data_IF_118928078587
#
_entry.id   IF_118928078587
#
_cell.length_a   1.000
_cell.length_b   1.000
_cell.length_c   1.000
_cell.angle_alpha   90.00
_cell.angle_beta   90.00
_cell.angle_gamma   90.00
#
_symmetry.space_group_name_H-M   'P 1'
#
loop_
_entity.id
_entity.type
_entity.pdbx_description
1 polymer ?
#
# COMPACT_ATOMS: atom_id res chain seq x y z
N UNK A 1 -26.39 15.76 -13.23
CA UNK A 1 -26.37 16.47 -11.93
C UNK A 1 -26.75 16.22 -10.70
N UNK A 2 -25.28 16.31 -10.14
CA UNK A 2 -24.82 15.84 -8.88
C UNK A 2 -24.64 17.84 -7.73
N UNK A 3 -25.83 17.63 -6.86
CA UNK A 3 -25.67 18.91 -6.09
C UNK A 3 -24.58 18.95 -5.39
N UNK A 4 -23.66 19.49 -5.37
CA UNK A 4 -22.51 20.30 -5.04
C UNK A 4 -23.25 21.66 -3.89
N UNK A 5 -23.99 21.05 -2.98
CA UNK A 5 -24.42 21.90 -1.58
C UNK A 5 -23.26 22.23 -0.66
N UNK A 6 -22.66 23.33 -0.65
CA UNK A 6 -21.81 23.63 0.53
C UNK A 6 -22.50 23.38 1.72
N UNK A 7 -21.70 22.88 2.40
CA UNK A 7 -21.77 22.55 4.11
C UNK A 7 -20.72 23.44 4.55
N UNK A 8 -21.00 24.35 6.06
CA UNK A 8 -20.06 25.14 6.82
C UNK A 8 -19.28 23.82 6.89
N UNK A 9 -17.79 24.30 6.65
CA UNK A 9 -16.98 23.69 6.93
C UNK A 9 -16.84 23.71 8.78
N UNK A 10 -17.18 22.76 9.83
CA UNK A 10 -16.50 22.72 10.63
C UNK A 10 -15.21 22.89 11.05
N UNK A 11 -14.45 23.54 11.47
CA UNK A 11 -13.41 23.74 12.05
C UNK A 11 -12.41 22.62 12.68
N UNK A 12 -11.80 21.96 11.74
CA UNK A 12 -11.72 20.03 12.57
C UNK A 12 -10.02 20.11 13.03
N UNK A 13 -10.06 20.08 13.97
CA UNK A 13 -8.52 19.53 14.50
C UNK A 13 -8.48 17.92 14.25
N UNK A 14 -8.53 17.46 13.04
CA UNK A 14 -8.62 16.50 12.64
C UNK A 14 -7.16 15.21 12.48
N UNK A 15 -6.44 14.88 13.32
CA UNK A 15 -5.70 13.40 13.04
C UNK A 15 -6.76 12.21 13.27
N UNK A 16 -6.46 10.95 12.70
CA UNK A 16 -6.60 10.16 12.35
C UNK A 16 -5.33 9.41 12.80
N UNK A 17 -5.90 7.87 13.60
CA UNK A 17 -5.13 6.94 14.06
C UNK A 17 -5.77 6.14 13.64
N UNK A 18 -5.84 5.25 12.78
CA UNK A 18 -5.97 3.47 12.81
C UNK A 18 -4.84 2.79 13.30
N UNK A 19 -5.59 1.49 13.79
CA UNK A 19 -5.29 0.62 14.08
C UNK A 19 -4.90 -0.25 12.99
N UNK A 20 -3.50 -1.27 12.67
CA UNK A 20 -3.40 -1.76 11.82
C UNK A 20 -2.94 -3.44 12.02
N UNK A 21 -3.58 -4.62 11.42
CA UNK A 21 -3.45 -5.82 12.32
C UNK A 21 -2.61 -6.36 11.04
N UNK A 22 -1.58 -6.97 11.77
CA UNK A 22 -0.73 -7.82 11.06
C UNK A 22 -1.51 -9.01 10.94
N UNK A 23 -1.55 -9.61 9.70
CA UNK A 23 -2.14 -10.34 8.94
C UNK A 23 -1.48 -11.49 8.30
N UNK A 24 -1.06 -12.69 8.81
CA UNK A 24 -0.53 -14.13 7.86
C UNK A 24 1.19 -14.00 8.02
N UNK A 25 1.46 -13.07 9.34
CA UNK A 25 2.81 -13.06 9.84
C UNK A 25 3.52 -12.00 9.28
N UNK A 26 3.12 -11.00 8.75
CA UNK A 26 3.79 -9.64 7.86
C UNK A 26 3.45 -10.05 6.69
N UNK A 27 2.30 -10.54 6.14
CA UNK A 27 2.49 -10.68 4.77
C UNK A 27 1.33 -9.49 4.04
N UNK A 28 0.72 -8.77 5.38
CA UNK A 28 -0.74 -7.74 4.72
C UNK A 28 -0.77 -6.89 6.08
N UNK A 29 -0.98 -5.67 6.40
CA UNK A 29 -1.45 -5.01 7.22
C UNK A 29 -2.76 -4.37 6.44
N UNK A 30 -3.80 -4.73 7.50
CA UNK A 30 -5.37 -4.25 7.48
C UNK A 30 -5.47 -3.17 8.55
N UNK A 31 -6.50 -2.64 8.06
CA UNK A 31 -7.23 -1.77 9.03
C UNK A 31 -8.59 -0.92 8.99
N UNK A 32 -9.68 -0.57 10.13
CA UNK A 32 -10.72 -0.44 9.75
C UNK A 32 -10.90 0.71 8.83
N UNK A 33 -12.17 0.59 8.19
CA UNK A 33 -12.85 1.89 7.58
C UNK A 33 -14.26 1.77 7.67
N UNK A 34 -15.33 2.74 7.79
CA UNK A 34 -16.65 2.80 7.74
C UNK A 34 -16.85 3.28 6.20
N UNK A 35 -17.75 2.53 6.11
CA UNK A 35 -18.57 3.50 4.56
C UNK A 35 -19.86 3.38 4.43
N UNK A 36 -20.57 4.39 4.23
CA UNK A 36 -22.14 4.54 4.06
C UNK A 36 -22.89 5.59 5.50
N UNK A 37 -24.03 5.32 5.34
CA UNK A 37 -24.88 5.89 6.30
C UNK A 37 -26.50 5.10 6.71
N UNK A 38 -26.34 4.58 7.43
CA UNK A 38 -25.27 4.40 8.93
C UNK A 38 -23.63 3.73 8.02
N UNK A 39 -23.22 3.81 9.14
CA UNK A 39 -21.33 3.50 8.54
C UNK A 39 -21.47 2.04 8.81
N UNK A 40 -21.06 1.66 7.84
CA UNK A 40 -20.72 -0.18 7.36
C UNK A 40 -19.36 -0.39 7.59
N UNK A 41 -18.48 -1.20 8.71
CA UNK A 41 -17.25 -1.82 8.86
C UNK A 41 -16.94 -2.44 8.32
N UNK A 42 -15.29 -1.70 7.75
CA UNK A 42 -14.71 -3.38 6.96
C UNK A 42 -13.32 -2.58 7.64
N UNK A 43 -12.45 -3.95 7.24
CA UNK A 43 -10.93 -3.87 7.08
C UNK A 43 -10.37 -4.08 5.76
N UNK A 44 -9.69 -3.31 5.64
CA UNK A 44 -8.96 -2.68 4.16
C UNK A 44 -7.26 -2.87 4.40
N UNK A 45 -6.74 -3.38 2.98
CA UNK A 45 -5.58 -3.39 2.93
C UNK A 45 -4.92 -1.96 2.58
N UNK A 46 -4.55 -1.01 2.80
CA UNK A 46 -3.83 0.40 3.10
C UNK A 46 -2.40 0.38 1.58
N UNK A 47 -2.72 0.70 1.16
CA UNK A 47 -1.89 0.40 -0.33
C UNK A 47 -1.25 1.37 -1.41
N UNK A 48 -0.17 1.73 -0.93
CA UNK A 48 0.74 2.93 -1.64
C UNK A 48 1.04 2.64 -3.22
N UNK A 49 0.53 1.28 -3.56
CA UNK A 49 1.29 1.09 -4.44
C UNK A 49 -0.26 0.94 -5.56
N UNK A 50 -1.49 1.15 -5.25
CA UNK A 50 -2.67 1.87 -6.10
C UNK A 50 -3.93 2.94 -5.56
N UNK A 51 -4.65 3.71 -6.36
CA UNK A 51 -5.19 4.84 -6.24
C UNK A 51 -6.52 4.54 -5.89
N UNK A 52 -7.55 3.51 -5.75
CA UNK A 52 -8.74 3.54 -5.77
C UNK A 52 -8.88 2.85 -4.19
N UNK A 53 -10.07 3.08 -4.11
CA UNK A 53 -10.72 1.97 -3.08
C UNK A 53 -11.33 1.09 -3.65
N UNK A 54 -11.23 -0.31 -3.32
CA UNK A 54 -11.80 -1.11 -4.15
C UNK A 54 -12.16 -2.12 -3.08
N UNK A 55 -13.58 -2.48 -2.72
CA UNK A 55 -14.13 -2.96 -1.90
C UNK A 55 -14.87 -4.53 -2.92
N UNK A 56 -14.64 -5.67 -1.56
CA UNK A 56 -15.52 -6.97 -2.31
C UNK A 56 -16.93 -7.03 -2.03
N UNK A 57 -17.86 -7.85 -2.92
CA UNK A 57 -19.23 -7.49 -3.27
C UNK A 57 -19.92 -7.62 -1.99
N UNK A 58 -19.35 -8.97 -0.93
CA UNK A 58 -20.37 -9.13 0.37
C UNK A 58 -19.67 -7.92 1.48
N UNK A 59 -18.83 -7.16 1.27
CA UNK A 59 -18.48 -6.26 2.60
C UNK A 59 -19.06 -4.94 2.52
N UNK A 60 -19.71 -4.45 1.53
CA UNK A 60 -20.38 -3.49 1.60
C UNK A 60 -22.35 -4.01 0.83
N UNK A 61 -23.45 -3.58 1.84
CA UNK A 61 -24.60 -3.20 1.08
C UNK A 61 -25.02 -1.64 0.95
N UNK A 62 -25.26 -1.71 -0.42
CA UNK A 62 -25.64 -0.34 -0.91
C UNK A 62 -26.66 0.09 -0.30
N UNK A 63 -27.95 -0.98 -0.19
CA UNK A 63 -29.21 -1.08 0.30
C UNK A 63 -29.17 -0.88 1.98
N UNK A 64 -28.28 -0.33 2.41
CA UNK A 64 -28.09 -0.37 3.70
C UNK A 64 -27.42 1.30 4.14
N UNK A 65 -27.28 1.87 2.89
CA UNK A 65 -26.90 3.33 3.32
C UNK A 65 -27.62 4.12 2.22
N UNK A 66 -28.15 5.50 3.20
CA UNK A 66 -28.66 6.42 3.03
C UNK A 66 -28.56 7.44 1.80
N UNK A 67 -27.12 7.35 1.94
CA UNK A 67 -26.09 8.33 1.57
C UNK A 67 -25.24 7.48 -0.05
N UNK A 68 -26.25 5.95 -0.22
CA UNK A 68 -25.18 5.46 -1.30
C UNK A 68 -25.50 5.95 -2.50
N UNK A 69 -24.57 6.11 -3.99
CA UNK A 69 -24.95 6.37 -4.96
C UNK A 69 -24.32 5.35 -5.80
N UNK A 70 -25.06 4.74 -6.75
CA UNK A 70 -24.37 4.17 -7.60
C UNK A 70 -24.29 4.91 -9.36
N UNK A 71 -22.52 4.85 -9.35
CA UNK A 71 -22.56 5.54 -10.46
C UNK A 71 -23.06 4.72 -11.64
N UNK A 72 -22.87 5.83 -12.95
CA UNK A 72 -23.33 5.13 -14.50
C UNK A 72 -21.65 4.22 -14.89
N UNK A 73 -20.99 4.51 -14.31
CA UNK A 73 -19.38 3.87 -14.57
C UNK A 73 -19.11 2.92 -14.24
N UNK A 74 -18.31 2.04 -14.93
CA UNK A 74 -17.81 0.47 -14.20
C UNK A 74 -16.42 0.65 -14.43
N UNK A 75 -15.69 -0.06 -13.93
CA UNK A 75 -14.22 0.07 -14.04
C UNK A 75 -13.68 -1.59 -13.87
N UNK A 76 -12.59 -1.42 -14.82
CA UNK A 76 -11.41 -2.32 -14.59
C UNK A 76 -10.37 -2.27 -14.27
N UNK A 77 -9.26 -3.11 -13.67
CA UNK A 77 -8.45 -2.89 -12.99
C UNK A 77 -6.95 -4.23 -12.93
N UNK A 78 -5.92 -3.79 -12.22
CA UNK A 78 -5.22 -5.37 -12.39
C UNK A 78 -4.47 -5.18 -11.48
N UNK A 79 -3.65 -6.01 -10.49
CA UNK A 79 -2.77 -5.61 -9.62
C UNK A 79 -1.39 -6.46 -10.25
N UNK A 80 -0.12 -6.50 -9.33
CA UNK A 80 0.81 -7.23 -9.92
C UNK A 80 1.44 -8.46 -9.77
N UNK A 81 0.71 -9.38 -9.28
CA UNK A 81 -0.08 -10.31 -8.92
C UNK A 81 -0.85 -10.89 -9.68
N UNK A 82 -1.14 -10.00 -11.03
CA UNK A 82 -1.72 -10.89 -11.95
C UNK A 82 -3.58 -10.87 -12.04
N UNK A 83 -3.65 -10.40 -10.35
CA UNK A 83 -4.97 -10.13 -10.66
C UNK A 83 -5.91 -9.25 -11.06
N UNK A 84 -7.20 -9.74 -11.74
CA UNK A 84 -7.96 -8.86 -12.53
C UNK A 84 -9.34 -8.26 -12.29
N UNK A 85 -9.73 -7.25 -11.58
CA UNK A 85 -10.42 -6.92 -10.90
C UNK A 85 -11.73 -6.14 -11.51
N UNK A 86 -12.76 -6.28 -11.55
CA UNK A 86 -13.74 -5.74 -12.46
C UNK A 86 -15.32 -5.17 -11.10
N UNK A 87 -15.85 -3.76 -11.86
CA UNK A 87 -17.16 -4.21 -10.79
C UNK A 87 -17.86 -2.28 -11.57
N UNK A 88 -18.74 -2.34 -10.55
CA UNK A 88 -18.90 -0.75 -10.98
C UNK A 88 -18.37 0.58 -9.37
N UNK A 89 -18.86 2.02 -10.40
CA UNK A 89 -18.77 2.44 -9.02
C UNK A 89 -19.31 3.35 -8.26
N UNK A 90 -19.17 3.30 -6.90
CA UNK A 90 -20.07 4.13 -6.14
C UNK A 90 -19.47 4.85 -5.35
N UNK A 91 -20.56 5.60 -4.93
CA UNK A 91 -20.42 6.84 -4.21
C UNK A 91 -21.16 6.75 -3.08
N UNK A 92 -20.46 6.98 -1.89
CA UNK A 92 -20.58 7.29 -0.34
C UNK A 92 -19.65 8.13 0.41
N UNK A 93 -20.19 8.32 1.73
CA UNK A 93 -19.33 8.87 3.22
C UNK A 93 -18.53 8.00 3.74
N UNK A 94 -17.83 8.32 3.98
CA UNK A 94 -16.37 7.13 4.44
C UNK A 94 -16.00 8.27 5.90
N UNK A 95 -15.75 7.30 6.70
CA UNK A 95 -14.75 7.57 8.29
C UNK A 95 -14.07 6.88 8.64
N UNK A 96 -12.86 7.26 8.73
CA UNK A 96 -11.12 7.09 8.39
C UNK A 96 -10.68 7.05 9.86
N UNK A 97 -11.00 6.20 10.88
CA UNK A 97 -9.94 6.15 12.57
C UNK A 97 -10.63 7.98 13.04
N UNK A 98 -11.94 8.68 12.86
CA UNK A 98 -12.68 9.46 13.30
C UNK A 98 -12.80 10.53 12.15
N UNK A 99 -11.81 10.94 11.24
CA UNK A 99 -11.76 11.62 10.14
C UNK A 99 -12.95 11.08 8.87
N UNK A 100 -13.70 12.16 8.13
CA UNK A 100 -14.86 11.88 7.65
C UNK A 100 -14.20 12.16 6.19
N UNK A 101 -14.88 11.42 4.72
CA UNK A 101 -14.48 12.14 3.76
C UNK A 101 -16.18 11.65 2.80
N UNK A 102 -16.95 12.82 2.68
CA UNK A 102 -17.82 13.20 1.79
C UNK A 102 -17.62 12.80 0.93
N UNK A 103 -19.17 12.09 -0.01
CA UNK A 103 -18.64 11.46 -1.25
C UNK A 103 -17.71 11.32 -2.02
N UNK A 104 -17.25 10.43 -0.95
CA UNK A 104 -16.12 9.40 -2.12
C UNK A 104 -16.09 8.48 -2.73
N UNK A 105 -15.77 8.09 -4.04
CA UNK A 105 -15.94 7.40 -5.45
C UNK A 105 -14.78 6.20 -4.48
N UNK A 106 -15.68 4.94 -4.64
CA UNK A 106 -15.08 3.63 -4.39
C UNK A 106 -15.36 2.52 -5.42
N UNK A 107 -15.00 1.29 -6.28
CA UNK A 107 -14.77 0.06 -6.81
C UNK A 107 -15.70 -0.70 -5.72
N UNK A 108 -17.08 -1.25 -6.44
CA UNK A 108 -17.74 -2.32 -5.63
C UNK A 108 -17.47 -3.49 -6.70
N UNK A 109 -17.07 -4.68 -6.70
CA UNK A 109 -16.45 -5.90 -7.39
C UNK A 109 -17.67 -6.68 -7.51
N UNK A 110 -17.94 -7.32 -8.84
CA UNK A 110 -18.67 -8.07 -8.96
C UNK A 110 -18.19 -9.46 -8.48
N UNK A 111 -17.20 -9.69 -8.42
CA UNK A 111 -17.06 -11.28 -7.33
C UNK A 111 -15.56 -10.52 -6.65
N UNK A 112 -15.42 -11.72 -6.05
CA UNK A 112 -14.47 -11.69 -4.61
C UNK A 112 -13.15 -12.07 -5.29
N UNK A 113 -11.85 -10.77 -5.20
CA UNK A 113 -10.68 -10.78 -5.80
C UNK A 113 -9.52 -11.14 -4.74
N UNK A 114 -9.90 -11.48 -3.33
CA UNK A 114 -9.42 -11.43 -2.89
C UNK A 114 -8.28 -13.04 -2.07
N UNK A 115 -7.18 -13.11 -2.38
CA UNK A 115 -6.50 -14.43 -1.75
C UNK A 115 -7.34 -15.46 -0.89
N UNK A 116 -6.73 -16.23 -0.70
CA UNK A 116 -7.40 -17.11 0.52
C UNK A 116 -6.69 -16.95 1.85
N UNK A 117 -5.92 -16.45 1.66
CA UNK A 117 -4.87 -15.43 3.08
C UNK A 117 -5.65 -14.14 3.60
N UNK A 118 -5.94 -13.59 2.20
CA UNK A 118 -6.48 -12.18 2.69
C UNK A 118 -8.05 -12.44 2.83
N UNK A 119 -8.81 -13.43 3.95
CA UNK A 119 -10.02 -13.54 4.05
C UNK A 119 -10.36 -12.23 5.53
N UNK A 120 -9.87 -11.96 5.75
CA UNK A 120 -10.29 -10.80 6.94
C UNK A 120 -9.68 -9.69 6.25
N UNK A 121 -9.58 -9.67 5.09
CA UNK A 121 -9.68 -7.93 4.79
C UNK A 121 -11.14 -8.18 3.43
N UNK A 122 -11.83 -6.86 3.70
CA UNK A 122 -12.80 -6.46 3.03
C UNK A 122 -12.29 -5.56 1.16
N UNK A 123 -11.20 -5.59 1.20
CA UNK A 123 -10.70 -5.02 0.11
C UNK A 123 -9.12 -3.93 -0.23
N UNK A 124 -9.04 -3.03 -1.06
CA UNK A 124 -8.32 -2.23 -0.79
C UNK A 124 -8.08 -1.17 -0.70
N UNK A 125 -7.98 -0.25 0.04
CA UNK A 125 -8.02 1.15 0.21
C UNK A 125 -6.67 1.83 -0.41
N UNK A 126 -6.33 1.99 -1.57
CA UNK A 126 -5.39 2.76 -2.42
C UNK A 126 -4.85 3.93 -1.53
N UNK A 127 -3.64 4.31 -1.67
CA UNK A 127 -3.00 5.82 -1.17
C UNK A 127 -2.05 6.32 -1.82
N UNK A 128 -2.15 5.69 -3.45
CA UNK A 128 -1.66 6.43 -4.73
C UNK A 128 -2.01 7.74 -5.12
N UNK A 129 -1.23 7.83 -6.46
CA UNK A 129 -1.58 9.35 -7.14
C UNK A 129 -2.80 9.35 -8.14
N UNK A 130 -3.60 10.35 -8.30
CA UNK A 130 -4.36 9.87 -8.95
C UNK A 130 -4.81 9.66 -10.70
N UNK A 131 -2.78 9.87 -11.27
CA UNK A 131 -2.34 9.62 -12.45
C UNK A 131 -2.35 7.99 -12.86
N UNK A 132 -2.37 7.01 -11.53
CA UNK A 132 -2.91 5.66 -11.99
C UNK A 132 -4.12 5.54 -11.40
N UNK A 133 -4.90 5.99 -11.29
CA UNK A 133 -6.23 5.97 -11.34
C UNK A 133 -7.06 5.21 -12.40
N UNK A 134 -8.23 3.89 -12.06
CA UNK A 134 -8.79 3.36 -12.68
C UNK A 134 -9.96 3.71 -13.06
N UNK A 135 -10.08 4.87 -12.32
CA UNK A 135 -11.87 5.47 -12.47
C UNK A 135 -11.62 6.81 -13.07
N UNK A 136 -12.31 7.28 -14.06
CA UNK A 136 -12.73 8.54 -15.06
C UNK A 136 -12.21 9.59 -13.66
N UNK A 137 -11.29 10.82 -14.23
CA UNK A 137 -10.75 11.52 -13.58
C UNK A 137 -11.63 12.81 -13.10
N UNK A 138 -13.29 12.34 -13.53
CA UNK A 138 -14.10 13.14 -12.24
C UNK A 138 -14.34 12.27 -10.59
N UNK A 139 -13.92 11.41 -10.24
CA UNK A 139 -13.69 10.63 -9.19
C UNK A 139 -12.47 11.31 -8.52
N UNK A 140 -12.71 11.47 -7.01
CA UNK A 140 -11.48 11.59 -6.19
C UNK A 140 -11.14 10.49 -6.13
N UNK A 141 -9.43 10.13 -5.87
CA UNK A 141 -9.28 9.43 -5.26
C UNK A 141 -9.09 10.05 -3.76
N UNK A 142 -9.25 8.59 -2.38
CA UNK A 142 -9.34 8.67 -1.11
C UNK A 142 -8.14 9.94 -1.06
N UNK A 143 -7.17 10.00 -0.70
CA UNK A 143 -6.11 11.24 -0.82
C UNK A 143 -6.47 12.30 -1.43
N UNK A 144 -6.88 12.50 -2.61
CA UNK A 144 -7.24 13.96 -3.35
C UNK A 144 -8.95 14.25 -2.54
N UNK A 145 -9.70 13.79 -2.01
CA UNK A 145 -10.99 13.93 -1.50
C UNK A 145 -10.56 14.69 0.14
N UNK A 146 -9.93 13.75 0.90
CA UNK A 146 -9.68 14.16 1.81
C UNK A 146 -9.03 15.82 2.17
N UNK A 147 -8.15 15.78 1.40
CA UNK A 147 -7.20 17.42 0.44
C UNK A 147 -8.46 18.08 0.07
N UNK A 148 -9.13 17.83 -0.68
CA UNK A 148 -10.06 18.62 -1.23
C UNK A 148 -10.85 19.63 -0.20
N UNK A 149 -11.28 18.55 0.38
CA UNK A 149 -12.22 18.39 1.55
C UNK A 149 -11.96 19.35 3.09
N UNK A 150 -10.48 19.08 2.94
CA UNK A 150 -9.55 19.77 4.16
C UNK A 150 -9.93 19.18 5.54
N UNK A 151 -9.96 18.04 5.38
CA UNK A 151 -10.11 16.70 6.12
C UNK A 151 -8.93 16.78 7.14
N UNK A 152 -7.94 17.20 6.62
CA UNK A 152 -6.53 16.60 7.15
C UNK A 152 -6.33 18.37 8.23
N UNK A 153 -5.81 18.00 9.25
CA UNK A 153 -4.62 18.96 9.76
C UNK A 153 -3.96 19.69 9.26
N UNK A 154 -2.99 18.48 8.79
CA UNK A 154 -1.38 18.39 7.85
C UNK A 154 -1.99 17.44 6.28
N UNK A 155 -1.32 17.84 5.22
CA UNK A 155 -1.46 16.78 4.05
C UNK A 155 -0.45 15.68 4.03
N UNK A 156 -0.69 14.72 5.34
CA UNK A 156 0.61 13.33 5.57
C UNK A 156 0.02 12.58 5.76
N UNK A 157 0.64 11.45 5.92
CA UNK A 157 -0.01 10.20 6.54
C UNK A 157 0.75 9.39 7.00
N UNK A 158 1.48 8.79 7.98
CA UNK A 158 2.42 7.82 8.11
C UNK A 158 2.47 6.25 8.55
N UNK A 159 2.63 5.90 7.94
CA UNK A 159 2.54 4.18 8.70
C UNK A 159 3.58 3.66 9.24
N UNK A 160 3.27 3.41 10.45
CA UNK A 160 4.12 2.09 11.06
C UNK A 160 3.52 1.03 11.34
N UNK A 161 4.53 0.07 10.62
CA UNK A 161 4.30 -1.01 10.75
C UNK A 161 5.35 -2.03 11.28
N UNK A 162 5.05 -2.62 12.35
CA UNK A 162 5.77 -3.55 13.36
C UNK A 162 5.19 -5.00 13.35
N UNK A 163 6.00 -6.39 13.28
CA UNK A 163 5.36 -7.84 13.68
C UNK A 163 4.51 -7.59 15.06
N UNK A 164 3.05 -8.50 14.45
CA UNK A 164 2.12 -8.72 16.14
C UNK A 164 1.68 -7.10 16.29
N UNK A 165 1.41 -6.21 17.21
CA UNK A 165 0.15 -5.75 17.70
C UNK A 165 1.25 -4.10 17.71
N UNK A 166 0.25 -2.97 17.41
CA UNK A 166 1.29 -2.09 17.63
C UNK A 166 1.48 -1.31 16.70
N UNK A 167 0.99 -1.75 15.32
CA UNK A 167 0.96 -0.79 14.39
C UNK A 167 -0.03 -0.09 13.71
N UNK A 168 -0.03 1.34 13.09
CA UNK A 168 -0.98 2.35 13.13
C UNK A 168 -0.86 3.07 11.67
N UNK A 169 -1.94 3.23 11.10
CA UNK A 169 -1.83 4.33 9.68
C UNK A 169 -2.32 5.82 10.62
N UNK A 170 -1.48 6.92 10.63
CA UNK A 170 -2.27 7.94 11.13
C UNK A 170 -2.71 8.67 9.84
N UNK A 171 -3.17 9.80 9.29
CA UNK A 171 -3.67 10.93 8.92
C UNK A 171 -3.51 12.41 9.63
N UNK A 172 -3.13 12.71 8.72
CA UNK A 172 -3.14 14.58 8.89
C UNK A 172 -2.29 14.67 10.28
N UNK A 173 -1.17 13.92 10.43
CA UNK A 173 -0.46 14.11 11.79
C UNK A 173 1.07 13.61 11.69
N UNK A 174 1.82 13.81 11.87
CA UNK A 174 3.28 12.94 12.50
C UNK A 174 3.36 12.51 13.88
N UNK A 175 3.31 11.76 14.20
CA UNK A 175 3.66 11.19 15.69
C UNK A 175 5.27 10.85 15.83
N UNK A 176 5.87 11.36 16.16
CA UNK A 176 7.10 11.51 16.69
C UNK A 176 7.54 10.51 17.89
N UNK A 177 6.68 9.84 18.51
CA UNK A 177 7.41 8.80 19.04
C UNK A 177 7.28 7.50 18.67
N UNK A 178 6.98 7.64 17.28
CA UNK A 178 6.94 6.27 16.49
C UNK A 178 8.82 6.25 16.02
N UNK A 179 9.74 7.03 15.95
CA UNK A 179 10.77 6.81 15.71
C UNK A 179 11.65 7.78 16.32
N UNK A 180 13.10 7.62 16.30
CA UNK A 180 14.21 8.11 16.75
C UNK A 180 14.86 8.93 16.30
N UNK A 181 15.19 10.28 16.77
CA UNK A 181 16.11 11.17 15.19
C UNK A 181 14.70 11.99 14.45
N UNK A 182 15.88 12.30 13.53
CA UNK A 182 15.12 13.23 12.41
C UNK A 182 14.70 12.89 11.09
N UNK A 183 13.40 13.13 10.03
CA UNK A 183 12.81 12.94 9.53
C UNK A 183 14.30 12.90 8.17
N UNK A 184 14.04 11.78 7.35
CA UNK A 184 14.69 12.03 6.51
C UNK A 184 13.73 12.25 5.36
N UNK A 185 13.59 13.35 4.27
CA UNK A 185 12.77 13.91 3.06
C UNK A 185 13.62 13.43 1.98
N UNK A 186 12.72 12.72 1.31
CA UNK A 186 13.61 12.97 -0.21
C UNK A 186 12.32 12.77 -1.34
N UNK A 187 12.67 13.52 -2.83
CA UNK A 187 11.35 14.21 -3.54
C UNK A 187 10.89 13.11 -4.41
N UNK A 188 9.48 12.33 -4.74
CA UNK A 188 8.63 12.25 -5.31
C UNK A 188 8.16 12.65 -6.71
N UNK A 189 8.20 11.88 -7.76
CA UNK A 189 7.52 12.73 -8.86
C UNK A 189 6.28 12.21 -9.12
N UNK A 190 5.12 12.92 -8.70
CA UNK A 190 3.65 12.36 -8.58
C UNK A 190 2.88 11.95 -9.94
N UNK A 191 3.50 12.10 -11.19
CA UNK A 191 3.29 12.23 -12.23
C UNK A 191 3.34 10.60 -12.93
N UNK A 192 4.74 10.16 -12.28
CA UNK A 192 4.82 8.32 -12.32
C UNK A 192 3.68 7.23 -11.63
N UNK A 193 2.77 8.13 -10.98
CA UNK A 193 1.49 7.49 -9.88
C UNK A 193 2.15 7.25 -8.62
N UNK A 194 3.20 6.66 -8.39
CA UNK A 194 3.55 6.26 -7.29
C UNK A 194 4.66 6.93 -6.51
N UNK A 195 4.78 6.37 -5.39
CA UNK A 195 5.86 7.12 -4.20
C UNK A 195 7.35 6.94 -4.55
N UNK A 196 7.55 6.80 -6.11
CA UNK A 196 8.78 6.80 -6.68
C UNK A 196 9.78 8.03 -6.02
N UNK A 197 10.93 7.44 -6.17
CA UNK A 197 12.01 8.08 -5.26
C UNK A 197 13.71 7.31 -5.55
N UNK A 198 14.31 8.34 -5.98
CA UNK A 198 15.91 7.78 -5.77
C UNK A 198 16.39 6.96 -4.18
N UNK A 199 16.94 6.23 -4.23
CA UNK A 199 17.72 5.09 -3.73
C UNK A 199 19.06 4.50 -3.62
N UNK A 200 19.83 4.26 -2.50
CA UNK A 200 20.69 2.70 -2.87
C UNK A 200 19.84 1.64 -2.10
N UNK A 201 20.53 0.46 -2.92
CA UNK A 201 20.65 -0.81 -2.18
C UNK A 201 21.68 -1.43 -2.52
N UNK A 202 22.88 -1.84 -0.57
CA UNK A 202 23.86 -1.71 -0.52
C UNK A 202 24.72 -0.73 -1.40
N UNK A 203 24.68 0.51 -1.36
CA UNK A 203 25.57 1.45 -1.96
C UNK A 203 25.08 1.90 -3.79
N UNK A 204 24.29 0.36 -4.22
CA UNK A 204 24.49 0.93 -5.83
C UNK A 204 23.20 1.78 -5.82
N UNK A 205 23.24 2.82 -6.77
CA UNK A 205 21.77 3.48 -7.08
C UNK A 205 20.81 2.99 -7.71
N UNK A 206 19.36 2.76 -6.94
CA UNK A 206 18.31 2.22 -7.59
C UNK A 206 17.09 3.38 -7.85
N UNK A 207 16.23 3.24 -8.37
CA UNK A 207 14.99 3.68 -8.12
C UNK A 207 13.95 2.89 -7.15
N UNK A 208 13.41 3.44 -6.41
CA UNK A 208 12.52 2.67 -5.67
C UNK A 208 11.03 3.31 -5.86
N UNK A 209 9.66 2.42 -6.02
CA UNK A 209 8.42 2.26 -5.53
C UNK A 209 8.29 2.27 -3.78
N UNK A 210 7.78 3.34 -3.40
CA UNK A 210 7.60 2.92 -1.82
C UNK A 210 5.91 2.17 -2.01
N UNK A 211 5.49 0.56 -1.58
CA UNK A 211 4.30 0.56 -2.00
C UNK A 211 4.18 -0.53 -0.61
N UNK A 212 3.30 0.15 0.19
CA UNK A 212 2.77 -0.91 1.21
C UNK A 212 1.85 -2.30 0.94
N UNK A 213 1.76 -2.08 -0.31
CA UNK A 213 0.76 -3.41 -0.50
C UNK A 213 1.57 -4.58 -1.03
N UNK A 214 2.87 -4.34 -1.18
CA UNK A 214 4.09 -5.23 -1.53
C UNK A 214 4.83 -5.69 -0.19
N UNK A 215 4.73 -7.08 0.19
CA UNK A 215 5.39 -8.11 0.82
C UNK A 215 6.55 -7.95 0.94
N UNK A 216 6.99 -8.10 0.10
CA UNK A 216 9.18 -8.35 -0.66
C UNK A 216 8.97 -7.04 -1.08
N UNK A 217 11.45 -6.99 -1.15
CA UNK A 217 11.40 -6.26 -1.79
C UNK A 217 11.42 -6.28 -3.40
N UNK A 218 11.11 -6.05 -4.57
CA UNK A 218 11.18 -6.40 -5.72
C UNK A 218 11.99 -5.81 -6.97
N UNK A 219 12.72 -6.15 -7.56
CA UNK A 219 14.35 -5.59 -8.51
C UNK A 219 13.72 -6.55 -9.65
N UNK A 220 14.40 -6.12 -11.07
CA UNK A 220 14.76 -7.06 -12.09
C UNK A 220 15.49 -8.29 -11.75
N UNK A 221 15.56 -9.46 -12.20
CA UNK A 221 16.38 -10.41 -12.27
C UNK A 221 17.72 -9.89 -12.25
N UNK A 222 18.03 -9.23 -12.97
CA UNK A 222 19.65 -8.37 -13.29
C UNK A 222 20.38 -8.26 -12.28
N UNK A 223 19.11 -6.92 -11.91
CA UNK A 223 19.63 -6.02 -10.18
C UNK A 223 19.70 -6.99 -9.32
N UNK A 224 18.94 -8.30 -8.88
CA UNK A 224 18.49 -8.64 -8.19
C UNK A 224 19.87 -9.54 -7.53
N UNK A 225 20.33 -10.30 -9.12
CA UNK A 225 20.97 -11.61 -8.87
C UNK A 225 22.95 -10.35 -8.85
N UNK A 226 22.99 -9.15 -9.49
CA UNK A 226 23.96 -8.11 -9.18
C UNK A 226 24.33 -8.30 -7.57
N UNK A 227 22.90 -7.78 -6.70
CA UNK A 227 22.81 -7.92 -5.35
C UNK A 227 23.29 -9.19 -4.47
N UNK A 228 22.50 -9.61 -5.41
CA UNK A 228 22.82 -11.21 -4.21
C UNK A 228 24.86 -11.58 -4.23
N UNK A 229 25.33 -11.04 -5.68
CA UNK A 229 26.68 -11.80 -5.89
C UNK A 229 27.81 -11.24 -5.08
N UNK A 230 27.43 -9.71 -4.50
CA UNK A 230 27.74 -8.64 -4.30
C UNK A 230 27.72 -8.90 -2.53
N UNK A 231 26.41 -9.81 -1.96
CA UNK A 231 26.05 -10.00 -0.48
C UNK A 231 26.87 -10.89 0.16
N UNK A 232 27.31 -10.69 0.88
CA UNK A 232 28.42 -11.85 1.75
C UNK A 232 27.54 -13.14 2.21
N UNK A 233 27.48 -14.13 1.66
CA UNK A 233 27.35 -15.31 2.54
C UNK A 233 25.63 -15.86 1.70
N UNK A 234 25.51 -15.18 0.80
CA UNK A 234 24.10 -15.35 -0.13
C UNK A 234 24.36 -15.64 -1.60
N UNK A 235 23.83 -16.72 -1.88
CA UNK A 235 23.82 -17.40 -3.07
C UNK A 235 22.55 -17.46 -3.64
N UNK A 236 23.12 -17.02 -5.31
CA UNK A 236 21.73 -16.66 -6.36
C UNK A 236 20.97 -17.87 -7.04
N UNK A 237 20.26 -17.96 -6.69
CA UNK A 237 19.40 -19.27 -7.43
C UNK A 237 18.01 -18.82 -8.45
N UNK A 238 17.41 -19.37 -9.10
CA UNK A 238 16.27 -18.87 -9.93
C UNK A 238 15.28 -20.19 -10.18
N UNK A 239 14.18 -19.80 -10.06
CA UNK A 239 13.30 -20.95 -10.01
C UNK A 239 12.78 -20.52 -11.76
N UNK A 240 12.84 -21.43 -12.55
CA UNK A 240 12.33 -21.71 -13.78
C UNK A 240 11.02 -22.03 -14.14
N UNK A 241 10.06 -22.40 -13.37
CA UNK A 241 8.94 -22.56 -13.62
C UNK A 241 8.17 -21.02 -13.19
N UNK A 242 8.32 -20.07 -12.22
CA UNK A 242 7.80 -18.90 -11.95
C UNK A 242 8.73 -17.78 -12.95
N UNK A 243 9.93 -18.11 -13.16
CA UNK A 243 10.77 -17.26 -13.86
C UNK A 243 11.32 -16.08 -12.31
N UNK A 244 10.82 -16.46 -11.50
CA UNK A 244 12.24 -15.24 -10.12
C UNK A 244 13.08 -16.07 -9.71
N UNK A 245 14.17 -15.18 -10.06
CA UNK A 245 15.23 -15.07 -8.88
C UNK A 245 15.26 -14.29 -7.47
N UNK A 246 15.97 -15.33 -6.86
CA UNK A 246 16.34 -15.05 -5.26
C UNK A 246 17.30 -15.38 -4.79
N UNK A 247 17.53 -14.59 -3.60
CA UNK A 247 18.92 -14.90 -2.45
C UNK A 247 18.91 -16.32 -1.78
N UNK A 248 19.25 -16.96 -1.55
CA UNK A 248 19.16 -18.04 -0.71
C UNK A 248 20.80 -18.02 0.29
N UNK A 249 20.80 -18.46 1.64
CA UNK A 249 21.54 -18.00 3.05
C UNK A 249 21.36 -19.19 3.74
N UNK A 250 22.45 -19.11 4.42
CA UNK A 250 22.31 -19.97 5.82
C UNK A 250 21.36 -19.25 6.60
N UNK A 251 20.40 -20.12 7.51
CA UNK A 251 19.09 -19.52 8.50
C UNK A 251 20.09 -18.83 9.82
N UNK A 252 21.21 -19.07 10.02
CA UNK A 252 21.66 -18.62 11.60
C UNK A 252 22.51 -17.80 10.89
N UNK A 253 22.75 -17.59 9.78
CA UNK A 253 23.40 -16.04 9.13
C UNK A 253 22.43 -14.68 8.68
N UNK A 254 23.28 -13.47 9.09
CA UNK A 254 22.36 -12.49 8.73
C UNK A 254 23.18 -12.03 7.58
N UNK A 255 22.56 -12.21 6.35
CA UNK A 255 23.15 -11.05 5.96
C UNK A 255 22.71 -9.37 5.53
N UNK A 256 23.77 -8.56 5.05
CA UNK A 256 23.58 -7.57 5.28
C UNK A 256 22.55 -6.44 3.77
N UNK A 257 21.63 -6.01 4.27
CA UNK A 257 21.02 -5.37 3.41
C UNK A 257 20.64 -4.20 4.00
N UNK A 258 21.35 -3.10 3.00
CA UNK A 258 20.68 -1.88 3.49
C UNK A 258 20.23 -0.93 2.65
N UNK A 259 19.04 -0.48 2.70
CA UNK A 259 18.77 0.89 1.89
C UNK A 259 18.54 2.36 2.06
N UNK A 260 19.30 3.19 1.37
CA UNK A 260 19.76 4.11 1.47
C UNK A 260 18.83 5.44 0.77
N UNK A 261 18.33 6.40 1.86
CA UNK A 261 17.23 7.39 1.25
C UNK A 261 17.73 8.74 1.79
N UNK A 262 18.10 9.39 0.46
CA UNK A 262 18.53 10.71 1.38
C UNK A 262 19.27 11.34 2.07
N UNK A 263 20.37 10.04 1.59
CA UNK A 263 22.10 9.67 2.78
C UNK A 263 21.92 9.31 3.89
N UNK A 264 20.77 8.96 4.63
CA UNK A 264 19.90 7.67 5.48
C UNK A 264 20.34 6.51 5.01
N UNK A 265 20.90 5.61 5.93
CA UNK A 265 20.92 4.41 5.84
C UNK A 265 19.54 3.65 6.37
N UNK A 266 19.01 2.59 5.96
CA UNK A 266 17.96 2.18 6.56
C UNK A 266 18.49 0.52 6.84
N UNK A 267 19.10 -0.13 7.30
CA UNK A 267 19.84 -1.33 7.76
C UNK A 267 18.47 -2.38 7.93
N UNK A 268 18.22 -3.44 6.77
CA UNK A 268 17.35 -4.50 7.44
C UNK A 268 17.93 -5.25 8.10
N UNK A 269 17.23 -5.55 9.33
CA UNK A 269 17.73 -6.48 10.69
C UNK A 269 17.56 -7.99 10.36
N UNK A 270 17.07 -8.65 11.03
CA UNK A 270 17.62 -10.45 10.87
C UNK A 270 16.11 -10.46 10.44
N UNK A 271 15.26 -10.16 10.91
CA UNK A 271 13.36 -10.83 10.77
C UNK A 271 13.20 -10.09 9.33
N UNK A 272 13.39 -8.97 9.08
CA UNK A 272 13.07 -8.43 7.96
C UNK A 272 13.84 -9.09 6.78
N UNK A 273 15.26 -9.34 6.96
CA UNK A 273 15.99 -9.70 5.51
C UNK A 273 15.67 -11.10 5.46
N UNK A 274 15.12 -11.86 5.56
CA UNK A 274 14.42 -13.27 5.60
C UNK A 274 12.95 -13.40 5.25
N UNK A 275 12.64 -13.78 4.29
CA UNK A 275 10.96 -14.36 4.34
C UNK A 275 10.50 -15.85 3.71
N UNK A 276 11.34 -16.75 4.49
CA UNK A 276 11.14 -17.81 4.53
C UNK A 276 11.90 -18.82 4.13
N UNK A 277 12.05 -20.31 4.33
CA UNK A 277 12.68 -20.70 3.97
C UNK A 277 12.49 -22.23 2.33
N UNK A 278 13.58 -22.07 1.69
CA UNK A 278 13.60 -22.86 0.53
C UNK A 278 14.80 -24.37 0.70
N UNK A 279 14.43 -25.61 0.68
CA UNK A 279 15.46 -26.56 0.77
C UNK A 279 16.76 -26.15 2.13
N UNK A 280 16.08 -26.06 2.59
CA UNK A 280 16.79 -26.20 4.63
C UNK A 280 17.45 -24.57 4.36
N UNK A 281 17.43 -23.45 3.36
CA UNK A 281 18.20 -22.26 3.60
C UNK A 281 16.97 -21.38 3.40
N UNK A 282 17.36 -20.19 4.02
CA UNK A 282 16.76 -19.09 4.39
C UNK A 282 16.34 -17.96 2.78
N UNK A 283 15.63 -18.08 2.52
CA UNK A 283 15.21 -16.99 1.59
C UNK A 283 15.28 -15.17 2.16
N UNK A 284 16.09 -14.63 0.96
CA UNK A 284 16.02 -13.00 0.85
C UNK A 284 14.78 -12.89 0.56
N UNK A 285 14.72 -11.77 1.84
CA UNK A 285 13.55 -11.14 1.40
C UNK A 285 13.64 -9.77 0.18
N UNK A 286 14.57 -9.93 -0.57
CA UNK A 286 14.88 -9.39 -2.30
C UNK A 286 14.56 -10.12 -2.93
N UNK A 287 13.50 -10.20 -4.32
CA UNK A 287 13.39 -11.23 -5.40
C UNK A 287 13.36 -10.41 -6.30
N UNK A 288 14.04 -10.95 -7.89
CA UNK A 288 14.13 -10.42 -9.15
C UNK A 288 12.70 -10.93 -9.79
N UNK A 289 11.94 -9.97 -9.89
CA UNK A 289 10.72 -10.77 -11.42
C UNK A 289 11.07 -9.63 -12.30
N UNK A 290 10.97 -9.78 -13.57
CA UNK A 290 11.11 -9.09 -14.77
C UNK A 290 9.54 -8.32 -15.41
N UNK A 291 9.53 -7.22 -15.76
CA UNK A 291 8.30 -6.60 -16.39
C UNK A 291 7.35 -6.24 -16.02
N UNK A 292 7.19 -6.38 -13.90
CA UNK A 292 6.62 -5.54 -13.08
C UNK A 292 5.79 -4.37 -13.08
N UNK A 293 7.17 -3.34 -12.83
CA UNK A 293 7.27 -1.86 -12.95
C UNK A 293 7.92 -1.41 -13.95
N UNK A 294 7.26 0.13 -14.83
CA UNK A 294 7.94 0.53 -15.42
C UNK A 294 9.19 1.33 -15.39
N UNK A 295 10.45 1.26 -16.34
CA UNK A 295 11.56 1.92 -15.33
C UNK A 295 12.66 1.43 -14.77
N UNK A 296 12.57 0.49 -14.72
CA UNK A 296 13.89 -0.90 -14.10
C UNK A 296 13.78 -0.22 -12.52
N UNK A 297 12.45 0.14 -12.06
CA UNK A 297 12.27 0.22 -10.72
C UNK A 297 12.10 -0.79 -9.68
N UNK A 298 12.60 -0.52 -7.96
CA UNK A 298 12.38 -1.69 -7.39
C UNK A 298 11.27 -1.09 -6.52
#
# INVERSE_FOLDING_TARGET
DHPLLGSKLEKRDSTSSINMFDIAGETQWIGEISIGTPPQKMLVQFDTGSANVIIAPDAYKPSQSNSSFKAKDQFKTGYGDGTKVEGNVYVDNFELGGIKARNLSFGLTNENFLQDFERESSGIGGLSFPSISNFDSKYLTLIEALMQQKSLKQNVFQFTLKPGEGSTLIFGDIDHSKFNGDLTWVKVNPLFGFYIADAKINGKKIRTAVDSGTTVIIGSRSQVKDLVERTNGVHYAEDRSTNIGYGLFDCDFSPEVTITYGGTDFKLNRDQVSRGTANGKCLLSVIGIDSILPFDTW
#
